data_IF_953441586827
#
_entry.id   IF_953441586827
#
_cell.length_a   1.000
_cell.length_b   1.000
_cell.length_c   1.000
_cell.angle_alpha   90.00
_cell.angle_beta   90.00
_cell.angle_gamma   90.00
#
_symmetry.space_group_name_H-M   'P 1'
#
loop_
_entity.id
_entity.type
_entity.pdbx_description
1 polymer ?
#
# COMPACT_ATOMS: atom_id res chain seq x y z
N UNK A 1 11.11 29.81 -35.37
CA UNK A 1 10.57 29.05 -36.45
C UNK A 1 9.27 28.46 -35.38
N UNK A 2 8.31 28.62 -35.46
CA UNK A 2 7.24 28.09 -34.38
C UNK A 2 6.90 26.70 -34.85
N UNK A 3 7.15 25.61 -34.17
CA UNK A 3 6.52 24.07 -33.99
C UNK A 3 4.96 24.13 -34.10
N UNK A 4 4.46 23.89 -34.97
CA UNK A 4 3.00 23.91 -35.53
C UNK A 4 2.08 22.75 -35.29
N UNK A 5 2.76 21.57 -35.43
CA UNK A 5 1.90 20.38 -35.79
C UNK A 5 2.78 19.61 -34.88
N UNK A 6 2.02 19.01 -34.11
CA UNK A 6 1.77 17.58 -32.74
C UNK A 6 0.98 16.60 -33.94
N UNK A 7 1.84 15.63 -34.23
CA UNK A 7 1.50 14.35 -34.75
C UNK A 7 1.41 12.79 -33.30
N UNK A 8 0.17 12.33 -32.94
CA UNK A 8 0.32 11.32 -32.47
C UNK A 8 0.65 10.28 -32.66
N UNK A 9 1.27 9.57 -32.61
CA UNK A 9 2.01 8.67 -33.22
C UNK A 9 2.01 7.23 -32.71
N UNK A 10 1.62 7.04 -31.52
CA UNK A 10 0.39 5.99 -30.68
C UNK A 10 0.45 6.09 -29.47
N UNK A 11 -0.79 5.88 -28.94
CA UNK A 11 -1.25 6.11 -28.03
C UNK A 11 -0.98 4.73 -27.07
N UNK A 12 -0.64 5.04 -25.91
CA UNK A 12 -0.69 3.75 -24.87
C UNK A 12 -1.84 3.91 -23.85
N UNK A 13 -2.43 2.69 -23.99
CA UNK A 13 -3.29 2.74 -22.79
C UNK A 13 -3.12 2.98 -21.61
N UNK A 14 -3.84 3.83 -21.09
CA UNK A 14 -3.32 3.96 -19.47
C UNK A 14 -3.69 2.71 -18.75
N UNK A 15 -2.43 2.40 -18.14
CA UNK A 15 -3.16 0.96 -17.51
C UNK A 15 -3.93 1.27 -16.21
N UNK A 16 -4.86 0.29 -15.94
CA UNK A 16 -5.74 -0.02 -15.16
C UNK A 16 -5.32 -0.73 -14.31
N UNK A 17 -5.13 0.20 -13.26
CA UNK A 17 -4.20 -0.25 -11.50
C UNK A 17 -5.44 -0.81 -10.48
N UNK A 18 -5.76 -1.59 -10.55
CA UNK A 18 -6.37 -2.49 -9.68
C UNK A 18 -6.77 -2.63 -8.38
N UNK A 19 -7.59 -3.03 -7.66
CA UNK A 19 -7.97 -2.07 -5.76
C UNK A 19 -6.07 -3.20 -5.22
N UNK A 20 -6.42 -4.23 -5.67
CA UNK A 20 -5.54 -5.46 -5.06
C UNK A 20 -4.26 -4.88 -5.46
N UNK A 21 -3.77 -4.59 -6.82
CA UNK A 21 -2.61 -3.92 -6.89
C UNK A 21 -1.96 -2.24 -6.28
N UNK A 22 -3.22 -1.83 -5.34
CA UNK A 22 -2.77 -0.54 -5.16
C UNK A 22 -2.78 -0.82 -3.43
N UNK A 23 -3.18 -1.86 -2.96
CA UNK A 23 -3.19 -2.46 -1.47
C UNK A 23 -1.45 -3.30 -1.58
N UNK A 24 -1.74 -4.36 -2.75
CA UNK A 24 -0.51 -5.09 -2.29
C UNK A 24 1.46 -4.10 -2.49
N UNK A 25 0.97 -2.89 -3.17
CA UNK A 25 1.81 -2.10 -3.20
C UNK A 25 1.88 -1.27 -1.92
N UNK A 26 0.92 -0.96 -1.23
CA UNK A 26 1.20 -0.34 0.26
C UNK A 26 1.76 -1.12 1.09
N UNK A 27 1.12 -2.32 0.77
CA UNK A 27 1.69 -3.32 1.88
C UNK A 27 3.22 -3.75 1.71
N UNK A 28 3.65 -3.61 0.59
CA UNK A 28 5.06 -3.98 0.27
C UNK A 28 6.13 -2.45 1.15
N UNK A 29 5.21 -1.52 0.69
CA UNK A 29 6.18 0.08 1.24
C UNK A 29 6.15 -0.10 2.89
N UNK A 30 4.96 -0.81 3.57
CA UNK A 30 5.00 -0.65 4.94
C UNK A 30 6.37 -2.08 5.59
N UNK A 31 5.79 -3.10 5.01
CA UNK A 31 6.99 -3.90 4.41
C UNK A 31 8.61 -3.95 5.30
N UNK A 32 8.81 -2.17 4.23
CA UNK A 32 10.29 -2.05 4.41
C UNK A 32 10.39 -1.66 5.48
N UNK A 33 9.85 -0.94 6.26
CA UNK A 33 9.85 0.01 7.71
C UNK A 33 9.41 -0.75 9.02
N UNK A 34 8.32 -1.57 8.49
CA UNK A 34 7.47 -2.55 9.88
C UNK A 34 7.23 -3.79 9.79
N UNK A 35 8.79 -4.04 10.90
CA UNK A 35 9.15 -5.28 10.91
C UNK A 35 8.39 -6.52 12.10
N UNK A 36 7.14 -6.09 12.60
CA UNK A 36 6.26 -7.05 13.85
C UNK A 36 6.37 -8.22 12.87
N UNK A 37 6.18 -8.70 13.89
CA UNK A 37 6.25 -10.26 13.76
C UNK A 37 4.33 -10.95 13.06
N UNK A 38 3.57 -10.78 13.22
CA UNK A 38 1.77 -10.49 13.42
C UNK A 38 1.38 -9.43 11.85
N UNK A 39 1.95 -8.80 12.28
CA UNK A 39 1.32 -8.09 10.70
C UNK A 39 2.21 -8.25 9.59
N UNK A 40 3.55 -8.85 9.70
CA UNK A 40 4.17 -9.31 8.63
C UNK A 40 3.68 -10.71 8.16
N UNK A 41 3.22 -11.18 8.96
CA UNK A 41 2.39 -12.72 9.23
C UNK A 41 1.28 -12.60 8.02
N UNK A 42 -0.08 -11.37 8.73
CA UNK A 42 -0.51 -10.89 7.87
C UNK A 42 -0.63 -10.68 6.29
N UNK A 43 0.55 -9.70 6.41
CA UNK A 43 0.83 -9.20 4.85
C UNK A 43 1.34 -10.09 3.82
N UNK A 44 2.06 -11.14 4.35
CA UNK A 44 2.64 -11.70 3.45
C UNK A 44 1.34 -13.18 3.38
N UNK A 45 0.24 -13.05 4.07
CA UNK A 45 -1.14 -14.17 3.75
C UNK A 45 -2.09 -13.12 2.44
N UNK A 46 -1.79 -12.23 2.68
CA UNK A 46 -2.58 -11.25 1.81
C UNK A 46 -1.94 -10.95 0.34
N UNK A 47 -0.81 -11.28 0.47
CA UNK A 47 0.23 -10.88 -0.61
C UNK A 47 0.00 -12.01 -1.66
N UNK A 48 0.17 -13.61 -1.01
CA UNK A 48 -0.13 -14.38 -1.33
C UNK A 48 -1.44 -14.86 -2.08
N UNK A 49 -2.41 -14.24 -1.76
CA UNK A 49 -3.89 -14.49 -1.62
C UNK A 49 -4.64 -15.29 -0.97
N UNK A 50 -3.76 -15.89 -0.07
CA UNK A 50 -4.10 -16.93 1.27
C UNK A 50 -5.35 -16.35 1.88
N UNK A 51 -5.20 -14.72 2.33
CA UNK A 51 -6.32 -14.70 3.46
C UNK A 51 -6.74 -13.10 3.12
N UNK A 52 -7.65 -12.74 1.77
CA UNK A 52 -8.15 -11.17 1.46
C UNK A 52 -9.63 -10.46 2.32
N UNK A 53 -9.92 -11.06 3.24
CA UNK A 53 -10.58 -10.72 4.34
C UNK A 53 -10.54 -9.47 5.14
N UNK A 54 -11.98 -9.13 4.46
CA UNK A 54 -11.63 -7.57 5.63
C UNK A 54 -11.30 -7.77 6.74
N UNK A 55 -12.24 -9.01 7.69
CA UNK A 55 -11.69 -8.76 9.58
C UNK A 55 -10.02 -9.11 9.34
N UNK A 56 -9.30 -9.70 8.98
CA UNK A 56 -8.01 -10.30 8.63
C UNK A 56 -7.51 -8.61 8.62
N UNK A 57 -7.62 -7.80 7.46
CA UNK A 57 -6.91 -6.69 7.35
C UNK A 57 -7.17 -5.54 8.71
N UNK A 58 -8.76 -5.62 9.00
CA UNK A 58 -8.97 -4.48 10.34
C UNK A 58 -8.00 -5.00 11.65
N UNK A 59 -7.64 -6.36 11.22
CA UNK A 59 -7.23 -7.10 13.14
C UNK A 59 -5.58 -6.53 12.88
N UNK A 60 -5.08 -6.57 11.57
CA UNK A 60 -3.37 -6.16 11.19
C UNK A 60 -3.45 -4.35 11.59
N UNK A 61 -4.82 -3.54 11.26
CA UNK A 61 -4.58 -2.08 11.42
C UNK A 61 -4.74 -1.94 12.91
N UNK A 62 -5.65 -2.96 14.16
CA UNK A 62 -5.49 -2.57 15.10
C UNK A 62 -3.88 -2.85 15.74
N UNK A 63 -3.31 -4.06 14.93
CA UNK A 63 -2.08 -4.34 15.98
C UNK A 63 -0.89 -3.20 15.25
N UNK A 64 -1.00 -2.89 14.09
CA UNK A 64 -0.30 -1.52 14.17
C UNK A 64 -0.49 -0.25 14.85
N UNK A 65 -2.21 -0.07 15.15
CA UNK A 65 -2.21 1.12 15.77
C UNK A 65 -2.41 1.07 17.20
N UNK A 66 -2.23 -0.35 17.65
CA UNK A 66 -1.84 -0.68 19.33
C UNK A 66 -0.43 -0.78 19.74
N UNK A 67 0.41 -1.17 18.73
CA UNK A 67 1.68 -0.65 18.72
C UNK A 67 2.20 0.92 18.48
N UNK A 68 1.66 1.73 17.37
CA UNK A 68 1.67 3.02 17.49
C UNK A 68 1.47 3.57 18.79
N UNK A 69 0.17 3.35 20.12
CA UNK A 69 -0.25 4.04 21.13
C UNK A 69 1.02 3.62 21.90
N UNK A 70 1.66 2.65 22.60
CA UNK A 70 2.35 2.05 23.19
C UNK A 70 3.83 2.40 22.91
N UNK A 71 4.43 2.94 21.80
CA UNK A 71 5.26 3.75 21.79
C UNK A 71 4.66 5.55 21.52
N UNK A 72 5.40 6.12 22.80
CA UNK A 72 5.15 7.37 23.03
C UNK A 72 5.48 8.64 21.53
N UNK A 73 6.62 7.92 20.70
CA UNK A 73 6.95 8.05 19.44
C UNK A 73 5.93 7.25 18.76
N UNK A 74 4.67 7.28 18.24
CA UNK A 74 4.26 7.25 17.10
C UNK A 74 4.93 6.93 16.03
N UNK A 75 6.15 5.49 15.76
CA UNK A 75 6.54 5.68 14.55
C UNK A 75 5.55 5.82 13.11
N UNK A 76 6.70 6.63 12.65
CA UNK A 76 5.84 6.50 10.77
C UNK A 76 5.98 5.55 9.94
N UNK A 77 7.05 4.19 10.70
CA UNK A 77 6.57 2.93 10.54
C UNK A 77 5.37 2.44 10.91
N UNK A 78 4.29 2.32 12.07
CA UNK A 78 3.53 1.90 12.11
C UNK A 78 2.22 2.64 11.88
N UNK A 79 2.48 4.25 11.52
CA UNK A 79 1.49 4.52 10.65
C UNK A 79 1.27 4.03 9.14
N UNK A 80 2.70 3.69 8.61
CA UNK A 80 2.90 3.44 7.11
C UNK A 80 1.85 1.80 6.95
N UNK A 81 2.30 1.05 8.64
CA UNK A 81 1.49 -0.40 8.56
C UNK A 81 0.01 -0.08 8.61
N UNK A 82 -0.36 0.86 9.71
CA UNK A 82 -1.63 1.02 9.72
C UNK A 82 -2.64 1.54 8.52
N UNK A 83 -2.11 2.65 7.74
CA UNK A 83 -2.64 2.91 6.41
C UNK A 83 -2.35 2.25 5.38
N UNK A 84 -1.61 1.02 5.24
CA UNK A 84 -1.58 -0.23 4.71
C UNK A 84 -2.88 -1.43 4.90
N UNK A 85 -2.69 -1.43 5.86
CA UNK A 85 -3.79 -2.69 6.42
C UNK A 85 -5.20 -1.96 6.43
N UNK A 86 -5.72 -0.53 7.09
CA UNK A 86 -6.54 -0.15 6.56
C UNK A 86 -7.60 0.00 4.88
N UNK A 87 -6.46 0.44 4.04
CA UNK A 87 -6.44 0.01 2.66
C UNK A 87 -6.63 -1.09 1.94
N UNK A 88 -6.22 -2.19 2.48
CA UNK A 88 -6.48 -3.67 2.67
C UNK A 88 -8.43 -4.03 3.22
N UNK A 89 -8.27 -3.61 4.22
CA UNK A 89 -10.09 -3.32 4.44
C UNK A 89 -11.04 -3.05 3.75
N UNK A 90 -10.41 -1.24 3.47
CA UNK A 90 -11.95 -1.24 2.24
C UNK A 90 -11.46 -2.15 1.08
N UNK A 91 -10.58 -1.68 0.60
CA UNK A 91 -10.70 -3.29 -0.88
C UNK A 91 -11.08 -4.62 -0.75
N UNK A 92 -11.15 -5.16 0.62
CA UNK A 92 -11.96 -6.84 0.92
C UNK A 92 -13.59 -6.22 1.24
N UNK A 93 -13.84 -4.92 1.16
CA UNK A 93 -15.34 -4.29 1.35
C UNK A 93 -15.97 -4.19 0.07
N UNK A 94 -16.73 -5.40 -0.33
CA UNK A 94 -17.39 -5.11 -1.76
C UNK A 94 -18.36 -3.77 -1.66
N UNK A 95 -17.91 -2.72 -2.72
CA UNK A 95 -18.58 -1.45 -2.67
C UNK A 95 -17.80 -0.37 -2.37
N UNK A 96 -16.76 -0.39 -1.48
CA UNK A 96 -15.80 0.86 -1.82
C UNK A 96 -14.92 0.74 -2.40
N UNK A 97 -14.73 1.99 -3.41
CA UNK A 97 -13.43 2.28 -3.78
C UNK A 97 -12.22 2.66 -3.03
N UNK A 98 -11.46 1.78 -2.68
CA UNK A 98 -10.08 2.21 -1.81
C UNK A 98 -9.56 3.68 -2.28
N UNK A 99 -10.08 4.38 -1.00
CA UNK A 99 -9.14 6.02 -1.43
C UNK A 99 -8.07 5.59 -1.64
N UNK A 100 -7.59 6.46 -2.78
CA UNK A 100 -6.34 6.49 -3.34
C UNK A 100 -5.54 7.28 -2.07
N UNK A 101 -5.52 7.88 -1.12
CA UNK A 101 -5.31 8.82 -0.05
C UNK A 101 -4.40 7.66 1.24
N UNK A 102 -5.47 6.41 1.59
CA UNK A 102 -4.63 5.50 2.20
C UNK A 102 -3.55 4.58 1.89
N UNK A 103 -3.53 4.35 0.63
CA UNK A 103 -2.25 3.82 -0.17
C UNK A 103 -1.35 4.70 -0.45
N UNK A 104 -1.03 5.88 -0.66
CA UNK A 104 -0.58 6.64 -1.14
C UNK A 104 0.39 7.28 0.77
N UNK A 105 -0.63 7.40 1.23
CA UNK A 105 0.19 7.56 2.74
C UNK A 105 0.86 6.35 3.54
N UNK A 106 0.57 5.55 3.11
CA UNK A 106 1.80 4.08 3.70
C UNK A 106 2.45 4.28 2.88
N UNK A 107 3.04 4.93 1.53
CA UNK A 107 4.16 5.19 0.95
C UNK A 107 4.60 6.56 0.95
N UNK A 108 3.91 7.49 1.42
CA UNK A 108 4.80 8.43 2.07
C UNK A 108 5.42 8.49 3.13
N UNK A 109 4.85 7.95 4.00
CA UNK A 109 5.55 7.22 5.80
C UNK A 109 6.55 6.50 5.43
N UNK A 110 6.48 5.61 4.40
CA UNK A 110 7.46 4.62 4.30
C UNK A 110 8.92 5.37 3.71
N UNK A 111 8.50 6.41 2.89
CA UNK A 111 10.17 6.69 2.22
C UNK A 111 10.38 8.11 2.90
N UNK A 112 9.86 8.35 3.41
CA UNK A 112 10.35 9.19 4.91
C UNK A 112 12.00 8.98 5.80
N UNK A 113 11.55 7.50 6.25
CA UNK A 113 12.41 6.79 6.96
C UNK A 113 13.60 6.16 5.89
N UNK A 114 13.31 5.34 5.06
CA UNK A 114 14.30 4.91 4.10
C UNK A 114 14.19 5.30 2.46
N UNK A 115 15.26 5.35 1.56
CA UNK A 115 14.96 5.47 0.18
C UNK A 115 15.01 4.19 -0.31
N UNK A 116 13.60 4.22 -0.87
CA UNK A 116 12.26 3.09 -1.41
C UNK A 116 12.49 2.88 -2.87
N UNK A 117 12.82 1.78 -3.12
CA UNK A 117 12.58 1.40 -4.74
C UNK A 117 11.33 1.42 -5.26
N UNK A 118 10.53 2.83 -5.79
CA UNK A 118 9.22 2.80 -5.91
C UNK A 118 9.20 1.61 -6.71
N UNK A 119 9.84 2.10 -7.58
CA UNK A 119 9.69 0.88 -8.91
C UNK A 119 9.73 -0.57 -8.99
N UNK A 120 10.87 -0.76 -8.09
CA UNK A 120 10.81 -2.32 -7.51
C UNK A 120 9.66 -2.68 -6.88
N UNK A 121 8.82 -1.99 -5.96
CA UNK A 121 8.18 -2.56 -4.78
C UNK A 121 6.52 -2.07 -6.24
N UNK A 122 6.70 -1.44 -7.19
CA UNK A 122 5.57 -0.95 -7.88
C UNK A 122 5.48 -2.72 -8.89
N UNK A 123 6.36 -2.49 -9.51
CA UNK A 123 6.32 -4.09 -10.37
C UNK A 123 5.99 -5.37 -9.75
N UNK A 124 6.88 -5.47 -8.35
CA UNK A 124 6.35 -6.46 -7.49
C UNK A 124 4.67 -6.84 -7.34
N UNK A 125 3.99 -5.62 -6.93
CA UNK A 125 2.42 -5.32 -6.61
C UNK A 125 1.61 -5.53 -7.74
N UNK A 126 2.53 -5.78 -9.33
CA UNK A 126 1.74 -5.87 -10.33
C UNK A 126 1.69 -7.61 -11.07
N UNK A 127 2.05 -8.49 -9.81
CA UNK A 127 2.38 -9.65 -10.24
C UNK A 127 0.62 -10.39 -9.29
#
# INVERSE_FOLDING_TARGET
MRCTRLKTIKQIPIPIITNNQRVNFSILCAMEVYIESEWTTWANNWLSGKNRTNAAAYTAAEIANTKASVCIYATVDANAAYSAAYAAFDAANVGRQVPRAYAANAAAYAVKNKKLSLIKLAKLAQQ
#
